data_IF_664699972232
#
_entry.id   IF_664699972232
#
_cell.length_a   1.000
_cell.length_b   1.000
_cell.length_c   1.000
_cell.angle_alpha   90.00
_cell.angle_beta   90.00
_cell.angle_gamma   90.00
#
_symmetry.space_group_name_H-M   'P 1'
#
loop_
_entity.id
_entity.type
_entity.pdbx_description
1 polymer ?
#
# COMPACT_ATOMS: atom_id res chain seq x y z
N UNK A 1 -6.25 -27.99 15.47
CA UNK A 1 -6.11 -27.72 16.84
C UNK A 1 -4.47 -27.61 16.88
N UNK A 2 -4.15 -26.05 17.69
CA UNK A 2 -2.62 -26.14 18.01
C UNK A 2 -2.47 -26.36 18.58
N UNK A 3 -0.98 -27.31 18.77
CA UNK A 3 -0.57 -28.04 19.52
C UNK A 3 0.48 -27.00 20.95
N UNK A 4 -0.07 -27.03 21.74
CA UNK A 4 0.43 -26.25 22.85
C UNK A 4 1.72 -27.13 23.67
N UNK A 5 3.14 -26.77 22.82
CA UNK A 5 4.45 -26.99 23.70
C UNK A 5 4.76 -27.83 24.46
N UNK A 6 3.95 -27.02 25.93
CA UNK A 6 4.16 -26.99 26.82
C UNK A 6 3.09 -27.68 27.56
N UNK A 7 1.64 -28.18 27.31
CA UNK A 7 0.51 -28.63 27.50
C UNK A 7 0.52 -30.29 28.10
N UNK A 8 0.68 -30.54 28.80
CA UNK A 8 0.53 -32.02 29.22
C UNK A 8 -0.96 -32.62 29.55
N UNK A 9 -1.29 -33.91 29.53
CA UNK A 9 -2.37 -34.59 29.19
C UNK A 9 -3.06 -34.68 31.17
N UNK A 10 -4.57 -33.79 30.75
CA UNK A 10 -5.13 -34.28 32.43
C UNK A 10 -6.15 -34.99 32.69
N UNK A 11 -6.03 -35.62 31.06
CA UNK A 11 -7.07 -37.08 31.18
C UNK A 11 -7.10 -37.76 32.41
N UNK A 12 -8.04 -37.94 33.26
CA UNK A 12 -8.18 -39.13 34.56
C UNK A 12 -7.37 -38.68 35.47
N UNK A 13 -7.45 -37.27 35.82
CA UNK A 13 -6.83 -36.49 37.09
C UNK A 13 -7.98 -35.83 37.66
N UNK A 14 -7.81 -35.27 38.50
CA UNK A 14 -8.85 -34.42 38.94
C UNK A 14 -9.60 -32.93 38.37
N UNK A 15 -8.95 -33.09 37.62
CA UNK A 15 -9.37 -31.83 36.80
C UNK A 15 -10.02 -32.10 35.62
N UNK A 16 -9.97 -33.47 35.10
CA UNK A 16 -10.59 -34.33 33.78
C UNK A 16 -11.11 -35.86 33.96
N UNK A 17 -12.03 -36.04 34.52
CA UNK A 17 -12.95 -37.19 34.79
C UNK A 17 -12.40 -38.13 33.96
N UNK A 18 -12.45 -38.24 32.80
CA UNK A 18 -12.17 -38.68 31.77
C UNK A 18 -11.27 -39.53 31.41
N UNK A 19 -11.39 -40.93 31.59
CA UNK A 19 -10.22 -42.05 31.33
C UNK A 19 -8.65 -41.62 30.45
N UNK A 20 -7.98 -41.46 30.71
CA UNK A 20 -6.47 -41.33 29.80
C UNK A 20 -6.21 -42.61 29.10
N UNK A 21 -6.54 -42.31 27.42
CA UNK A 21 -5.67 -44.19 27.04
C UNK A 21 -4.53 -44.07 26.64
N UNK A 22 -3.34 -43.05 27.16
CA UNK A 22 -2.08 -42.95 26.75
C UNK A 22 -1.56 -43.16 28.12
N UNK A 23 -1.62 -42.90 29.09
CA UNK A 23 -0.87 -42.66 30.05
C UNK A 23 -1.72 -42.61 31.65
N UNK A 24 -1.72 -43.67 32.20
CA UNK A 24 -2.67 -44.31 33.34
C UNK A 24 -2.23 -43.26 34.76
N UNK A 25 -0.75 -43.56 34.82
CA UNK A 25 -0.19 -42.63 36.27
C UNK A 25 0.17 -41.25 36.55
N UNK A 26 -1.20 -40.55 36.55
CA UNK A 26 -1.22 -39.02 36.56
C UNK A 26 -1.37 -38.49 37.87
N UNK A 27 -0.44 -37.28 37.92
CA UNK A 27 -0.55 -36.57 39.49
C UNK A 27 -1.90 -35.46 39.71
N UNK A 28 -2.51 -35.91 40.52
CA UNK A 28 -3.96 -35.51 40.82
C UNK A 28 -4.46 -34.03 39.85
N UNK A 29 -3.19 -32.84 40.11
CA UNK A 29 -3.12 -31.72 38.89
C UNK A 29 -2.29 -31.34 38.65
N UNK A 30 -2.08 -31.07 37.45
CA UNK A 30 -0.78 -30.66 36.59
C UNK A 30 -0.63 -28.98 36.88
N UNK A 31 0.23 -28.82 38.16
CA UNK A 31 1.00 -27.46 37.80
C UNK A 31 1.81 -26.79 37.32
N UNK A 32 2.19 -27.83 36.03
CA UNK A 32 2.89 -27.26 35.02
C UNK A 32 1.95 -26.78 33.95
N UNK A 33 0.80 -26.89 33.60
CA UNK A 33 -0.23 -26.69 32.86
C UNK A 33 -0.93 -25.00 33.04
N UNK A 34 -0.10 -24.11 32.05
CA UNK A 34 -1.20 -23.06 32.30
C UNK A 34 -2.46 -23.06 31.04
N UNK A 35 -3.36 -22.54 31.73
CA UNK A 35 -4.70 -22.81 31.43
C UNK A 35 -5.24 -21.12 30.94
N UNK A 36 -4.50 -20.40 29.63
CA UNK A 36 -5.27 -19.69 29.43
C UNK A 36 -6.58 -19.03 28.77
N UNK A 37 -6.81 -17.75 27.95
CA UNK A 37 -8.18 -17.75 27.67
C UNK A 37 -8.18 -18.47 26.15
N UNK A 38 -7.74 -18.64 26.00
CA UNK A 38 -7.95 -19.75 24.89
C UNK A 38 -8.41 -21.29 24.84
N UNK A 39 -8.05 -21.54 26.48
CA UNK A 39 -8.74 -22.74 26.74
C UNK A 39 -9.98 -22.68 27.30
N UNK A 40 -10.62 -21.74 27.56
CA UNK A 40 -11.81 -21.23 28.03
C UNK A 40 -12.75 -20.43 26.61
N UNK A 41 -11.96 -20.55 25.12
CA UNK A 41 -12.45 -20.23 24.12
C UNK A 41 -12.20 -19.11 23.44
N UNK A 42 -11.86 -18.06 24.57
CA UNK A 42 -11.58 -16.78 24.27
C UNK A 42 -10.26 -16.58 23.74
N UNK A 43 -10.09 -15.60 22.32
CA UNK A 43 -9.09 -15.38 21.94
C UNK A 43 -8.75 -14.05 21.21
N UNK A 44 -7.41 -13.53 21.24
CA UNK A 44 -7.17 -11.79 20.99
C UNK A 44 -7.14 -11.16 22.12
N UNK A 45 -6.81 -10.01 22.32
CA UNK A 45 -7.21 -8.72 22.97
C UNK A 45 -8.23 -8.44 23.37
N UNK A 46 -9.25 -8.74 22.97
CA UNK A 46 -10.68 -8.50 22.56
C UNK A 46 -11.25 -9.08 22.89
N UNK A 47 -11.10 -10.68 23.50
CA UNK A 47 -11.43 -11.41 24.39
C UNK A 47 -12.95 -11.96 23.83
N UNK A 48 -12.88 -12.27 22.19
CA UNK A 48 -14.18 -12.71 21.84
C UNK A 48 -13.55 -14.52 21.26
N UNK A 49 -15.11 -15.14 21.18
CA UNK A 49 -14.90 -16.08 21.22
C UNK A 49 -14.85 -16.16 19.40
N UNK A 50 -14.33 -17.94 19.44
CA UNK A 50 -14.09 -18.04 17.78
C UNK A 50 -15.30 -19.57 17.42
N UNK A 51 -15.75 -18.82 16.22
CA UNK A 51 -15.17 -18.32 14.96
C UNK A 51 -15.86 -16.53 15.22
N UNK A 52 -15.59 -15.80 15.01
CA UNK A 52 -15.65 -14.28 14.86
C UNK A 52 -17.04 -14.29 13.97
N UNK A 53 -17.30 -13.05 14.15
CA UNK A 53 -17.95 -12.35 12.93
C UNK A 53 -17.67 -11.94 11.94
N UNK A 54 -16.20 -11.70 11.87
CA UNK A 54 -15.40 -11.35 11.37
C UNK A 54 -14.72 -12.27 10.68
N UNK A 55 -14.92 -12.37 9.20
CA UNK A 55 -13.49 -13.42 8.14
C UNK A 55 -12.64 -12.66 8.27
N UNK A 56 -12.22 -12.71 9.61
CA UNK A 56 -10.25 -12.20 9.66
C UNK A 56 -9.86 -13.44 10.14
N UNK A 57 -8.43 -13.31 9.32
CA UNK A 57 -7.38 -14.24 9.46
C UNK A 57 -6.51 -13.74 11.14
N UNK A 58 -6.72 -14.66 11.32
CA UNK A 58 -5.91 -14.97 12.90
C UNK A 58 -4.53 -15.76 13.10
N UNK A 59 -3.78 -14.99 13.83
CA UNK A 59 -1.86 -15.69 13.94
C UNK A 59 -1.67 -16.18 15.41
N UNK A 60 -0.96 -17.10 15.56
CA UNK A 60 -0.95 -17.69 17.03
C UNK A 60 0.31 -17.09 17.04
N UNK A 61 1.24 -16.56 18.20
CA UNK A 61 2.09 -16.37 18.92
C UNK A 61 2.91 -17.32 19.20
N UNK A 62 4.07 -16.95 18.77
CA UNK A 62 4.86 -18.91 18.94
C UNK A 62 5.64 -18.67 20.48
N UNK A 63 5.44 -17.31 20.99
CA UNK A 63 5.69 -17.32 22.56
C UNK A 63 4.76 -17.60 23.57
N UNK A 64 3.60 -17.05 23.44
CA UNK A 64 2.65 -17.19 24.39
C UNK A 64 1.77 -18.06 24.19
N UNK A 65 2.10 -19.01 22.78
CA UNK A 65 1.01 -19.83 22.41
C UNK A 65 -0.66 -18.87 22.13
N UNK A 66 -0.70 -18.19 22.20
CA UNK A 66 -2.13 -17.39 21.85
C UNK A 66 -2.03 -16.49 20.51
N UNK A 67 -3.47 -16.36 20.65
CA UNK A 67 -4.27 -16.38 19.12
C UNK A 67 -4.78 -14.89 18.90
N UNK A 68 -4.65 -13.99 17.54
CA UNK A 68 -4.66 -12.41 17.59
C UNK A 68 -5.37 -12.61 16.29
N UNK A 69 -6.48 -11.19 16.18
CA UNK A 69 -6.63 -10.72 15.11
C UNK A 69 -5.58 -10.29 14.30
N UNK A 70 -5.33 -10.36 13.24
CA UNK A 70 -3.99 -9.63 12.83
C UNK A 70 -4.34 -8.09 12.53
N UNK A 71 -5.92 -7.46 12.26
CA UNK A 71 -5.64 -5.72 12.78
C UNK A 71 -5.25 -6.02 14.14
N UNK A 72 -5.61 -6.28 15.04
CA UNK A 72 -5.39 -6.10 16.34
C UNK A 72 -4.02 -5.88 16.72
N UNK A 73 -3.09 -7.00 15.90
CA UNK A 73 -2.17 -7.10 15.80
C UNK A 73 -0.61 -5.56 15.43
N UNK A 74 -1.84 -5.21 14.03
CA UNK A 74 -1.47 -3.92 13.67
C UNK A 74 -1.62 -2.59 13.55
N UNK A 75 -2.60 -2.42 14.39
CA UNK A 75 -3.42 -1.35 15.54
C UNK A 75 -2.00 -1.50 16.78
N UNK A 76 -1.66 -2.47 17.53
CA UNK A 76 -1.10 -2.09 18.23
C UNK A 76 0.53 -2.16 18.20
N UNK A 77 1.24 -2.34 17.30
CA UNK A 77 2.19 -2.04 16.27
C UNK A 77 2.45 -0.92 16.01
N UNK A 78 1.56 0.53 16.12
CA UNK A 78 1.01 1.47 14.97
C UNK A 78 1.25 1.12 13.42
N UNK A 79 0.78 0.14 13.25
CA UNK A 79 1.34 0.02 11.49
C UNK A 79 -0.21 -0.80 10.40
N UNK A 80 -1.51 0.09 11.20
CA UNK A 80 -2.43 0.03 10.65
C UNK A 80 -2.53 -0.18 9.15
N UNK A 81 -1.94 0.95 8.67
CA UNK A 81 -1.67 1.36 7.49
C UNK A 81 -1.85 -0.11 6.40
N UNK A 82 -0.79 -1.22 7.22
CA UNK A 82 -0.90 -2.07 6.18
C UNK A 82 -2.02 -3.30 5.93
N UNK A 83 -3.38 -2.61 6.80
CA UNK A 83 -4.33 -3.72 6.46
C UNK A 83 -5.90 -2.23 5.78
N UNK A 84 -5.50 -1.01 5.53
CA UNK A 84 -5.65 -0.07 4.70
C UNK A 84 -6.30 -0.47 3.52
N UNK A 85 -7.59 -0.72 3.23
CA UNK A 85 -7.87 -0.95 1.67
C UNK A 85 -7.74 0.14 0.88
N UNK A 86 -7.90 1.35 1.50
CA UNK A 86 -7.80 2.63 0.91
C UNK A 86 -6.79 3.41 0.47
N UNK A 87 -5.93 2.91 0.78
CA UNK A 87 -4.23 3.32 0.27
C UNK A 87 -3.32 2.09 -0.61
N UNK A 88 -4.24 1.20 -1.53
CA UNK A 88 -3.82 -0.03 -2.40
C UNK A 88 -3.66 1.03 -3.45
N UNK A 89 -2.75 0.76 -4.20
CA UNK A 89 -2.56 1.50 -5.26
C UNK A 89 -3.31 0.90 -6.75
N UNK A 90 -3.46 -0.11 -7.04
CA UNK A 90 -3.91 -1.14 -7.43
C UNK A 90 -5.65 -0.72 -7.69
N UNK A 91 -6.63 -0.69 -6.46
CA UNK A 91 -7.68 -0.08 -6.54
C UNK A 91 -7.56 1.66 -6.71
N UNK A 92 -6.76 2.63 -6.63
CA UNK A 92 -6.68 3.73 -6.84
C UNK A 92 -6.69 4.27 -8.06
N UNK A 93 -5.38 3.29 -8.85
CA UNK A 93 -5.59 3.18 -10.37
C UNK A 93 -6.89 2.88 -11.26
N UNK A 94 -7.14 1.73 -10.80
CA UNK A 94 -8.42 0.85 -11.18
C UNK A 94 -9.54 2.14 -11.34
N UNK A 95 -9.75 2.49 -9.63
CA UNK A 95 -11.08 3.70 -9.84
C UNK A 95 -10.91 4.95 -11.14
N UNK A 96 -9.64 5.26 -11.06
CA UNK A 96 -8.71 6.44 -11.87
C UNK A 96 -9.50 5.76 -13.50
N UNK A 97 -8.71 5.22 -14.01
CA UNK A 97 -8.81 4.35 -14.94
C UNK A 97 -10.82 4.26 -15.26
N UNK A 98 -11.15 3.78 -14.57
CA UNK A 98 -13.11 3.58 -14.69
C UNK A 98 -13.70 5.01 -14.93
N UNK A 99 -13.09 5.60 -13.90
CA UNK A 99 -13.99 7.43 -14.16
C UNK A 99 -13.51 8.16 -15.27
N UNK A 100 -12.40 7.99 -16.02
CA UNK A 100 -12.31 8.37 -16.95
C UNK A 100 -12.02 7.60 -18.24
N UNK A 101 -12.89 6.02 -18.24
CA UNK A 101 -13.16 5.33 -19.59
C UNK A 101 -13.44 6.04 -20.35
N UNK A 102 -14.54 6.90 -20.42
CA UNK A 102 -15.18 7.38 -21.13
C UNK A 102 -15.03 9.08 -21.71
N UNK A 103 -13.93 9.12 -20.89
CA UNK A 103 -13.39 11.11 -21.14
C UNK A 103 -12.19 10.34 -22.73
N UNK A 104 -12.46 10.74 -24.08
CA UNK A 104 -12.09 10.92 -24.85
C UNK A 104 -10.92 12.33 -24.42
N UNK A 105 -9.58 12.28 -24.98
CA UNK A 105 -8.91 13.49 -24.62
C UNK A 105 -9.40 14.24 -26.00
N UNK A 106 -9.48 15.27 -25.88
CA UNK A 106 -10.12 16.09 -27.16
C UNK A 106 -9.07 16.35 -28.62
N UNK A 107 -9.55 15.75 -29.23
CA UNK A 107 -8.42 15.41 -30.35
C UNK A 107 -7.91 16.63 -30.80
N UNK A 108 -6.53 16.49 -31.42
CA UNK A 108 -5.74 17.48 -31.83
C UNK A 108 -6.20 18.62 -32.74
N UNK A 109 -7.31 18.58 -33.51
CA UNK A 109 -7.94 19.23 -33.97
C UNK A 109 -8.85 20.42 -33.04
N UNK A 110 -9.51 19.56 -32.55
CA UNK A 110 -10.56 20.37 -31.56
C UNK A 110 -9.60 21.49 -30.43
N UNK A 111 -8.49 20.81 -29.95
CA UNK A 111 -7.49 21.87 -29.01
C UNK A 111 -7.16 22.96 -30.27
N UNK A 112 -6.63 22.86 -30.97
CA UNK A 112 -6.27 23.86 -31.40
C UNK A 112 -7.33 24.96 -32.44
N UNK A 113 -8.55 24.42 -32.93
CA UNK A 113 -9.32 25.58 -32.84
C UNK A 113 -10.14 26.04 -31.77
N UNK A 114 -9.59 25.63 -30.73
CA UNK A 114 -10.67 26.07 -29.60
C UNK A 114 -9.40 27.43 -29.42
N UNK A 115 -7.98 27.24 -29.32
CA UNK A 115 -7.18 28.09 -28.90
C UNK A 115 -6.68 29.14 -30.14
N UNK A 116 -7.25 28.53 -31.48
CA UNK A 116 -7.26 29.58 -32.35
C UNK A 116 -8.24 30.61 -32.00
N UNK A 117 -9.31 29.88 -31.83
CA UNK A 117 -10.70 30.79 -31.52
C UNK A 117 -10.37 32.04 -29.99
N UNK A 118 -9.52 31.58 -29.29
CA UNK A 118 -9.54 32.16 -28.00
C UNK A 118 -8.18 33.43 -27.90
N UNK A 119 -7.10 32.86 -28.93
CA UNK A 119 -5.36 33.34 -28.52
C UNK A 119 -5.45 33.94 -30.15
N UNK A 120 -6.46 33.96 -30.94
CA UNK A 120 -6.06 33.84 -32.20
C UNK A 120 -5.11 33.36 -33.13
N UNK A 121 -4.80 32.66 -34.36
CA UNK A 121 -3.86 31.70 -35.52
C UNK A 121 -2.35 32.10 -34.70
N UNK A 122 -2.10 33.76 -34.48
CA UNK A 122 -0.29 33.63 -34.97
C UNK A 122 -0.32 33.08 -33.16
N UNK A 123 -1.10 33.22 -32.46
CA UNK A 123 -0.51 33.13 -31.02
C UNK A 123 -0.34 31.70 -30.66
N UNK A 124 -1.86 30.95 -30.88
CA UNK A 124 -2.02 29.20 -30.92
C UNK A 124 -0.71 28.90 -31.50
N UNK A 125 -0.44 29.26 -32.58
CA UNK A 125 1.19 28.48 -33.06
C UNK A 125 1.77 28.25 -32.25
N UNK A 126 2.54 29.72 -31.63
CA UNK A 126 3.57 29.75 -30.32
C UNK A 126 3.36 28.98 -29.60
N UNK A 127 1.89 29.17 -29.09
CA UNK A 127 1.70 28.11 -27.89
C UNK A 127 1.64 26.86 -27.81
N UNK A 128 1.19 26.04 -28.73
CA UNK A 128 1.67 24.91 -29.72
C UNK A 128 2.65 23.89 -29.65
N UNK A 129 3.44 25.04 -30.58
CA UNK A 129 5.06 24.79 -30.72
C UNK A 129 5.61 24.69 -29.25
N UNK A 130 5.60 25.79 -28.61
CA UNK A 130 6.01 25.63 -26.83
C UNK A 130 5.70 24.30 -26.10
N UNK A 131 4.14 23.92 -26.14
CA UNK A 131 3.83 22.78 -25.50
C UNK A 131 4.67 21.44 -26.16
N UNK A 132 4.63 21.41 -27.07
CA UNK A 132 4.89 19.95 -28.20
C UNK A 132 7.34 20.11 -27.96
N UNK A 133 7.83 21.40 -27.80
CA UNK A 133 8.81 21.51 -27.20
C UNK A 133 8.98 20.93 -25.66
N UNK A 134 8.03 21.63 -24.82
CA UNK A 134 7.91 21.26 -23.11
C UNK A 134 7.84 20.06 -23.09
N UNK A 135 6.82 19.25 -23.61
CA UNK A 135 6.45 17.93 -23.81
C UNK A 135 7.70 16.55 -24.25
N UNK A 136 8.06 17.51 -25.61
CA UNK A 136 9.85 16.46 -25.59
C UNK A 136 10.76 16.63 -24.24
N UNK A 137 10.56 17.85 -23.83
CA UNK A 137 11.84 17.76 -23.07
C UNK A 137 11.65 17.47 -21.74
N UNK A 138 10.37 17.25 -21.46
CA UNK A 138 10.04 16.65 -20.02
C UNK A 138 10.66 14.91 -20.42
N UNK A 139 9.67 14.53 -21.57
CA UNK A 139 9.91 12.92 -21.51
C UNK A 139 11.56 12.75 -21.60
N UNK A 140 12.41 13.52 -21.94
CA UNK A 140 13.69 13.32 -22.21
C UNK A 140 14.36 13.43 -20.89
N UNK A 141 13.91 14.33 -20.03
CA UNK A 141 14.37 14.54 -18.84
C UNK A 141 13.96 13.29 -17.68
N UNK A 142 12.70 13.01 -17.81
CA UNK A 142 12.33 11.40 -17.45
C UNK A 142 13.16 10.64 -17.41
N UNK A 143 13.98 9.85 -18.97
CA UNK A 143 14.11 9.05 -19.45
C UNK A 143 16.04 9.43 -18.93
N UNK A 144 16.35 10.33 -18.74
CA UNK A 144 17.84 10.95 -18.32
C UNK A 144 17.97 10.25 -16.86
N UNK A 145 17.04 10.49 -16.13
CA UNK A 145 16.36 10.62 -14.78
C UNK A 145 16.77 9.22 -14.36
N UNK A 146 15.94 8.13 -15.16
CA UNK A 146 15.52 6.85 -15.16
C UNK A 146 17.33 5.76 -15.40
N UNK A 147 17.86 6.31 -16.47
CA UNK A 147 19.09 5.69 -16.72
C UNK A 147 19.97 6.07 -16.11
N UNK A 148 20.44 7.14 -15.16
CA UNK A 148 21.36 7.69 -14.10
C UNK A 148 20.52 7.12 -12.76
N UNK A 149 19.91 6.36 -12.66
CA UNK A 149 19.14 5.34 -11.99
C UNK A 149 18.37 6.15 -10.43
N UNK A 150 18.60 7.35 -10.90
CA UNK A 150 17.34 8.58 -10.06
C UNK A 150 16.10 7.49 -9.37
N UNK A 151 15.86 7.29 -8.36
CA UNK A 151 14.59 5.94 -8.32
C UNK A 151 13.49 7.15 -7.45
N UNK A 152 13.79 8.15 -7.37
CA UNK A 152 12.95 9.37 -6.83
C UNK A 152 12.88 11.19 -7.14
N UNK A 153 12.59 11.76 -7.68
CA UNK A 153 12.57 12.96 -8.25
C UNK A 153 12.14 13.73 -7.55
N UNK A 154 13.35 14.73 -7.19
CA UNK A 154 13.44 15.60 -5.78
C UNK A 154 12.91 17.12 -6.87
N UNK A 155 12.52 18.00 -5.74
CA UNK A 155 12.40 19.21 -6.13
C UNK A 155 13.57 20.14 -6.56
N UNK A 156 14.56 19.54 -6.21
CA UNK A 156 15.89 20.39 -7.31
C UNK A 156 15.66 19.80 -8.95
N UNK A 157 15.48 18.42 -8.90
CA UNK A 157 15.67 18.18 -10.29
C UNK A 157 14.48 18.72 -10.90
N UNK A 158 13.11 19.01 -10.65
CA UNK A 158 12.13 19.77 -11.09
C UNK A 158 13.06 21.30 -11.46
N UNK A 159 13.76 21.80 -10.33
CA UNK A 159 13.81 23.10 -10.68
C UNK A 159 15.12 23.23 -11.63
N UNK A 160 15.95 22.46 -11.84
CA UNK A 160 17.13 22.15 -12.81
C UNK A 160 16.74 22.01 -13.81
N UNK A 161 15.58 21.06 -14.22
CA UNK A 161 15.07 20.95 -15.35
C UNK A 161 14.23 22.57 -16.16
N UNK A 162 13.28 23.27 -15.47
CA UNK A 162 13.17 24.17 -15.66
C UNK A 162 14.42 25.42 -16.25
N UNK A 163 15.31 25.36 -14.55
CA UNK A 163 16.47 26.19 -15.34
C UNK A 163 17.33 25.76 -16.64
N UNK A 164 17.08 25.03 -17.16
CA UNK A 164 17.43 24.16 -18.13
C UNK A 164 17.04 24.85 -19.60
N UNK A 165 15.54 24.64 -19.40
CA UNK A 165 14.61 25.29 -20.57
C UNK A 165 14.59 26.85 -20.47
N UNK A 166 14.80 27.51 -19.01
CA UNK A 166 14.78 28.84 -19.41
C UNK A 166 16.35 29.48 -20.03
N UNK A 167 17.59 28.67 -19.79
CA UNK A 167 18.54 28.66 -21.01
C UNK A 167 18.46 28.62 -22.49
N UNK A 168 18.11 27.53 -22.72
CA UNK A 168 17.94 27.12 -24.24
C UNK A 168 17.08 28.79 -24.70
N UNK A 169 16.23 28.86 -24.02
CA UNK A 169 15.63 30.26 -24.59
C UNK A 169 16.07 31.49 -25.31
N UNK A 170 17.08 31.63 -24.02
CA UNK A 170 18.37 32.66 -23.84
C UNK A 170 18.88 32.58 -25.39
N UNK A 171 19.53 31.55 -25.70
CA UNK A 171 20.50 31.50 -26.47
C UNK A 171 19.91 31.68 -28.01
N UNK A 172 18.73 30.69 -28.20
CA UNK A 172 18.18 31.19 -29.56
C UNK A 172 17.52 32.60 -29.56
N UNK A 173 17.58 33.32 -28.87
CA UNK A 173 17.15 34.75 -29.07
C UNK A 173 18.43 35.45 -29.34
N UNK A 174 19.83 35.50 -29.13
CA UNK A 174 20.94 36.32 -29.69
C UNK A 174 21.29 35.55 -30.96
N UNK A 175 20.53 34.81 -31.60
CA UNK A 175 21.16 35.04 -33.25
C UNK A 175 20.65 35.36 -34.39
N UNK A 176 19.76 36.22 -34.19
CA UNK A 176 18.82 36.92 -34.91
C UNK A 176 18.97 38.47 -35.29
N UNK A 177 19.93 39.18 -34.44
CA UNK A 177 20.67 40.37 -35.21
C UNK A 177 22.02 40.04 -36.04
N UNK A 178 21.80 39.64 -37.33
CA UNK A 178 22.56 40.11 -38.89
C UNK A 178 21.24 40.46 -39.62
#
# INVERSE_FOLDING_TARGET
LAKKRACRCDCGNSKFKTKCTLYEDKEAVNTENAYNDNFIGLFCVCKKPYPCELDETMHQCMACEDWFHLSALYERAGCEFFIDTDDDIELFTKENIEKTEGEKEPDDETIVNELVQTAGRDAAIHVLKGFNELKRNLHEFMREKQEEGVGVITAEHITSFFDKIKRSRLEDTSGDDV
#
